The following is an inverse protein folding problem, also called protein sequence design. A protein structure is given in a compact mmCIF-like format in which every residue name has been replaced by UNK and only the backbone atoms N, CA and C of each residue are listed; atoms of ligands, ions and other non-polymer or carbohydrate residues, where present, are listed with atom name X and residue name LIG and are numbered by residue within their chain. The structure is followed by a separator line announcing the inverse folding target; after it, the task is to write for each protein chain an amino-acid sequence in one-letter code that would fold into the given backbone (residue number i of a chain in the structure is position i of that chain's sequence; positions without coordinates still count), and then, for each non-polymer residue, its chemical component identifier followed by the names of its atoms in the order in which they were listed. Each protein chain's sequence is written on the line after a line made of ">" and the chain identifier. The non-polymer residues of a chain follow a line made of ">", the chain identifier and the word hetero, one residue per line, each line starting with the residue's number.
data_IF_402432274696
#
_entry.id   IF_402432274696
#
_cell.length_a   1.000
_cell.length_b   1.000
_cell.length_c   1.000
_cell.angle_alpha   90.00
_cell.angle_beta   90.00
_cell.angle_gamma   90.00
#
_symmetry.space_group_name_H-M   'P 1'
#
loop_
_entity.id
_entity.type
_entity.pdbx_description
1 polymer ?
#
# COMPACT_ATOMS: atom_id res chain seq x y z
N UNK A 1 -9.81 -4.37 -29.09
CA UNK A 1 -10.73 -2.89 -28.61
C UNK A 1 -9.88 -2.03 -27.95
N UNK A 2 -9.14 -2.43 -26.90
CA UNK A 2 -8.28 -1.45 -26.33
C UNK A 2 -7.57 -0.32 -26.76
N UNK A 3 -7.19 -0.32 -28.21
CA UNK A 3 -6.12 0.28 -28.97
C UNK A 3 -6.92 1.22 -29.37
N UNK A 4 -8.27 1.28 -30.02
CA UNK A 4 -9.45 2.36 -30.42
C UNK A 4 -9.71 3.16 -29.39
N UNK A 5 -9.85 2.60 -27.89
CA UNK A 5 -10.12 3.28 -26.37
C UNK A 5 -9.08 4.54 -26.30
N UNK A 6 -7.68 3.66 -26.62
CA UNK A 6 -6.60 4.72 -25.92
C UNK A 6 -6.49 5.77 -26.58
N UNK A 7 -6.87 5.54 -28.38
CA UNK A 7 -6.95 6.97 -29.33
C UNK A 7 -8.26 7.76 -29.02
N UNK A 8 -9.51 7.22 -28.74
CA UNK A 8 -10.15 8.01 -27.96
C UNK A 8 -10.36 8.86 -26.98
N UNK A 9 -9.40 8.51 -26.21
CA UNK A 9 -8.93 9.32 -24.33
C UNK A 9 -10.33 9.24 -23.90
N UNK A 10 -11.34 8.38 -23.90
CA UNK A 10 -12.15 8.10 -23.60
C UNK A 10 -12.57 6.69 -22.46
N UNK A 11 -11.85 6.84 -21.39
CA UNK A 11 -11.52 5.33 -20.65
C UNK A 11 -12.76 6.03 -19.08
N UNK A 12 -12.88 6.75 -19.22
CA UNK A 12 -13.44 7.20 -18.16
C UNK A 12 -14.73 6.81 -17.59
N UNK A 13 -15.11 5.97 -18.39
CA UNK A 13 -16.16 4.72 -17.65
C UNK A 13 -16.05 3.67 -17.67
N UNK A 14 -14.59 3.15 -17.44
CA UNK A 14 -14.08 1.97 -16.76
C UNK A 14 -13.43 1.77 -15.97
N UNK A 15 -13.54 2.74 -15.14
CA UNK A 15 -13.39 2.92 -13.44
C UNK A 15 -14.59 3.17 -12.24
N UNK A 16 -14.49 2.65 -11.41
CA UNK A 16 -15.22 2.79 -10.07
C UNK A 16 -14.59 4.02 -8.98
N UNK A 17 -13.55 4.36 -9.51
CA UNK A 17 -12.97 5.23 -8.49
C UNK A 17 -12.68 6.53 -9.71
N UNK A 18 -12.55 7.71 -9.93
CA UNK A 18 -11.95 8.58 -10.54
C UNK A 18 -10.96 8.05 -11.44
N UNK A 19 -9.77 8.33 -12.29
CA UNK A 19 -8.78 7.98 -12.53
C UNK A 19 -7.77 8.72 -12.04
N UNK A 20 -8.19 10.17 -11.24
CA UNK A 20 -7.05 11.19 -10.72
C UNK A 20 -7.25 10.39 -9.45
N UNK A 21 -8.19 10.02 -8.89
CA UNK A 21 -8.33 9.55 -7.42
C UNK A 21 -6.75 8.85 -6.85
N UNK A 22 -6.31 9.61 -5.12
CA UNK A 22 -7.05 10.55 -4.93
C UNK A 22 -6.54 12.16 -4.61
N UNK A 23 -6.40 12.23 -5.83
CA UNK A 23 -5.88 13.57 -6.19
C UNK A 23 -6.61 14.55 -7.58
N UNK A 24 -7.66 15.17 -6.65
CA UNK A 24 -8.79 16.03 -7.64
C UNK A 24 -9.63 15.12 -8.61
N UNK A 25 -10.25 14.07 -7.97
CA UNK A 25 -11.50 13.59 -8.38
C UNK A 25 -12.95 14.29 -8.46
N UNK A 26 -13.51 14.92 -9.31
CA UNK A 26 -14.54 15.60 -9.84
C UNK A 26 -15.58 15.20 -8.72
N UNK A 27 -16.10 13.99 -8.57
CA UNK A 27 -16.85 13.27 -7.45
C UNK A 27 -17.02 13.99 -6.02
N UNK A 28 -15.10 14.33 -5.76
CA UNK A 28 -14.82 14.59 -4.27
C UNK A 28 -15.50 15.86 -3.92
N UNK A 29 -15.61 17.03 -5.06
CA UNK A 29 -16.19 18.13 -4.87
C UNK A 29 -17.81 17.69 -4.38
N UNK A 30 -18.34 17.39 -4.20
CA UNK A 30 -20.11 16.72 -3.63
C UNK A 30 -19.73 16.93 -1.90
N UNK A 31 -18.17 16.49 -2.05
CA UNK A 31 -18.20 16.00 0.23
C UNK A 31 -17.16 17.66 0.55
N UNK A 32 -17.38 18.90 -0.54
CA UNK A 32 -16.67 19.99 -0.35
C UNK A 32 -16.67 20.50 1.10
N UNK A 33 -18.55 20.50 1.39
CA UNK A 33 -18.55 21.02 2.78
C UNK A 33 -18.54 20.15 3.62
N UNK A 34 -18.24 20.91 4.91
CA UNK A 34 -18.13 20.26 6.07
C UNK A 34 -19.69 19.63 6.62
N UNK A 35 -20.75 20.22 5.73
CA UNK A 35 -21.93 19.88 6.41
C UNK A 35 -22.33 17.93 5.62
N UNK A 36 -22.28 18.35 4.23
CA UNK A 36 -22.35 16.83 3.94
C UNK A 36 -21.54 15.61 4.26
N UNK A 37 -20.14 16.38 5.02
CA UNK A 37 -19.53 15.44 5.17
C UNK A 37 -19.82 14.91 6.58
N UNK A 38 -20.39 15.46 7.70
CA UNK A 38 -21.47 15.69 8.99
C UNK A 38 -22.60 14.69 8.44
N UNK A 39 -22.91 14.72 7.34
CA UNK A 39 -24.64 14.22 6.85
C UNK A 39 -24.35 12.59 6.84
N UNK A 40 -22.99 12.84 6.02
CA UNK A 40 -22.78 11.17 5.56
C UNK A 40 -22.02 10.37 7.01
N UNK A 41 -21.57 11.26 8.01
CA UNK A 41 -21.31 10.52 8.98
C UNK A 41 -22.22 10.42 9.81
N UNK A 42 -22.89 10.97 9.94
CA UNK A 42 -24.63 10.77 10.33
C UNK A 42 -24.89 9.30 10.11
N UNK A 43 -25.58 9.31 8.78
CA UNK A 43 -26.35 8.24 7.56
C UNK A 43 -24.95 6.85 7.93
N UNK A 44 -23.86 7.06 8.40
CA UNK A 44 -23.00 5.73 8.57
C UNK A 44 -22.62 5.38 9.89
N UNK A 45 -23.16 5.90 10.40
CA UNK A 45 -23.25 5.64 11.91
C UNK A 45 -23.75 3.97 12.18
N UNK A 46 -24.73 3.63 11.83
CA UNK A 46 -25.65 2.36 12.32
C UNK A 46 -24.72 0.92 11.69
N UNK A 47 -23.96 1.21 10.69
CA UNK A 47 -22.99 0.47 9.96
C UNK A 47 -21.80 0.50 10.37
N UNK A 48 -21.35 1.65 10.92
CA UNK A 48 -19.33 1.62 10.74
C UNK A 48 -18.71 0.47 11.71
N UNK A 49 -19.16 0.38 12.53
CA UNK A 49 -18.63 -0.67 13.54
C UNK A 49 -18.63 -1.91 12.62
N UNK A 50 -19.10 -2.44 12.01
CA UNK A 50 -18.95 -4.07 10.99
C UNK A 50 -18.55 -3.23 9.36
N UNK A 51 -18.41 -2.49 9.17
CA UNK A 51 -17.50 -2.05 8.42
C UNK A 51 -16.01 -1.26 8.87
N UNK A 52 -15.46 -1.24 10.44
CA UNK A 52 -13.85 -1.23 10.70
C UNK A 52 -13.92 -2.32 10.85
N UNK A 53 -14.85 -3.06 11.51
CA UNK A 53 -14.19 -4.65 12.17
C UNK A 53 -13.84 -5.34 10.61
N UNK A 54 -14.63 -5.42 9.31
CA UNK A 54 -13.96 -5.79 8.39
C UNK A 54 -13.00 -5.49 7.71
N UNK A 55 -12.72 -4.19 7.65
CA UNK A 55 -11.66 -3.67 7.14
C UNK A 55 -10.38 -4.14 7.89
N UNK A 56 -10.57 -4.66 9.18
CA UNK A 56 -9.15 -5.11 9.90
C UNK A 56 -9.13 -6.04 9.88
N UNK A 57 -10.27 -6.93 10.01
CA UNK A 57 -10.33 -8.51 9.22
C UNK A 57 -9.75 -8.68 7.99
N UNK A 58 -9.87 -8.20 6.62
CA UNK A 58 -9.23 -8.04 5.37
C UNK A 58 -7.99 -7.60 4.91
N UNK A 59 -7.75 -6.33 4.99
CA UNK A 59 -7.01 -5.52 4.54
C UNK A 59 -5.69 -5.38 5.72
N UNK A 60 -5.89 -5.11 6.89
CA UNK A 60 -4.67 -4.87 8.26
C UNK A 60 -3.78 -6.01 8.21
N UNK A 61 -4.70 -7.14 8.40
CA UNK A 61 -3.20 -7.93 8.67
C UNK A 61 -2.20 -8.48 6.97
N UNK A 62 -2.59 -7.55 5.79
CA UNK A 62 -1.21 -7.75 4.96
C UNK A 62 -1.11 -5.63 4.89
N UNK A 63 -1.44 -5.12 5.59
CA UNK A 63 -1.05 -3.90 5.55
C UNK A 63 -0.99 -3.20 6.93
N UNK A 64 -0.61 -3.16 8.18
CA UNK A 64 -1.19 -2.66 9.86
C UNK A 64 -0.10 -1.23 9.64
N UNK A 65 -1.33 -0.36 9.33
CA UNK A 65 -1.08 0.81 9.27
C UNK A 65 -1.69 1.53 10.61
N UNK A 66 -2.71 0.81 10.86
CA UNK A 66 -3.65 1.27 11.98
C UNK A 66 -3.50 0.47 13.41
N UNK A 67 -3.50 1.23 14.41
CA UNK A 67 -3.53 0.25 15.49
C UNK A 67 -4.79 0.35 15.66
N UNK A 68 -5.76 -0.96 16.10
CA UNK A 68 -6.78 -1.29 16.21
C UNK A 68 -7.66 -0.37 17.36
N UNK A 69 -6.93 -0.50 18.49
CA UNK A 69 -7.25 0.02 19.50
C UNK A 69 -7.99 1.30 19.91
N UNK A 70 -7.08 1.70 19.25
CA UNK A 70 -6.85 3.42 19.29
C UNK A 70 -7.81 3.92 18.57
N UNK A 71 -8.18 3.41 16.84
CA UNK A 71 -8.62 4.10 15.93
C UNK A 71 -10.66 3.15 16.58
N UNK A 72 -10.70 2.56 16.72
CA UNK A 72 -11.47 1.95 17.40
C UNK A 72 -12.33 3.26 18.83
N UNK A 73 -11.85 3.27 19.00
CA UNK A 73 -11.77 3.86 20.71
C UNK A 73 -12.52 5.95 19.79
N UNK A 74 -11.70 5.92 18.95
CA UNK A 74 -11.75 6.87 18.27
C UNK A 74 -12.77 7.43 17.28
N UNK A 75 -12.75 6.36 17.18
CA UNK A 75 -14.31 6.37 15.88
C UNK A 75 -15.37 5.91 16.83
N UNK A 76 -15.79 5.39 18.08
CA UNK A 76 -17.03 5.77 18.70
C UNK A 76 -16.71 7.35 19.22
N UNK A 77 -15.53 7.87 19.41
CA UNK A 77 -16.01 9.13 20.18
C UNK A 77 -16.74 9.88 19.44
N UNK A 78 -16.04 10.46 18.06
CA UNK A 78 -16.51 11.28 17.03
C UNK A 78 -17.97 10.67 16.73
N UNK A 79 -18.57 10.06 16.55
CA UNK A 79 -20.07 9.69 17.28
C UNK A 79 -20.61 10.11 18.09
N UNK A 80 -20.42 10.69 18.98
CA UNK A 80 -20.72 11.38 20.31
C UNK A 80 -20.45 12.60 19.81
N UNK A 81 -19.63 13.52 19.18
CA UNK A 81 -19.02 14.83 19.04
C UNK A 81 -18.18 15.33 18.04
N UNK A 82 -19.46 15.16 16.92
CA UNK A 82 -18.75 15.27 15.41
C UNK A 82 -18.42 16.79 15.17
N UNK A 83 -18.58 17.86 15.53
CA UNK A 83 -18.58 18.98 15.48
C UNK A 83 -16.94 19.92 15.81
N UNK A 84 -16.06 18.84 16.13
CA UNK A 84 -14.71 19.19 16.11
C UNK A 84 -13.66 18.34 15.66
N UNK A 85 -13.81 17.29 14.82
CA UNK A 85 -13.30 15.96 14.19
C UNK A 85 -12.24 16.38 13.37
N UNK A 86 -10.98 16.58 13.63
CA UNK A 86 -9.55 16.41 12.90
C UNK A 86 -10.22 15.87 11.32
N UNK A 87 -9.35 16.90 10.16
CA UNK A 87 -10.34 16.55 8.99
C UNK A 87 -8.92 15.16 8.44
N UNK A 88 -7.88 15.36 9.25
CA UNK A 88 -6.88 14.05 8.55
C UNK A 88 -6.99 12.92 9.31
N UNK A 89 -7.38 12.79 10.54
CA UNK A 89 -8.43 11.30 10.59
C UNK A 89 -10.02 11.26 10.32
N UNK A 90 -10.43 12.20 9.97
CA UNK A 90 -12.08 11.95 8.80
C UNK A 90 -11.27 11.43 8.16
N UNK A 91 -10.46 11.80 6.93
CA UNK A 91 -9.95 11.05 6.17
C UNK A 91 -9.52 9.84 6.11
N UNK A 92 -8.82 9.19 7.26
CA UNK A 92 -8.55 8.00 7.70
C UNK A 92 -9.75 7.21 7.74
N UNK A 93 -10.82 7.71 8.52
CA UNK A 93 -11.89 7.29 8.97
C UNK A 93 -12.35 6.90 7.74
N UNK A 94 -12.97 7.87 6.75
CA UNK A 94 -13.72 7.44 5.45
C UNK A 94 -13.33 6.47 4.60
N UNK A 95 -11.83 6.40 4.27
CA UNK A 95 -11.24 5.34 3.41
C UNK A 95 -11.24 3.76 4.48
N UNK A 96 -11.28 3.86 5.66
CA UNK A 96 -11.31 2.75 6.23
C UNK A 96 -12.71 2.49 6.45
N UNK A 97 -13.75 3.35 6.03
CA UNK A 97 -15.28 2.65 6.12
C UNK A 97 -14.98 2.28 4.48
N UNK A 98 -14.65 3.14 4.00
CA UNK A 98 -15.51 2.10 1.94
C UNK A 98 -14.78 1.33 2.05
N UNK A 99 -13.37 0.90 2.45
CA UNK A 99 -12.54 -0.55 2.31
C UNK A 99 -13.49 -1.25 3.21
N UNK A 100 -14.25 -1.29 4.14
CA UNK A 100 -14.79 -1.80 5.01
C UNK A 100 -15.79 -2.32 4.42
N UNK A 101 -16.68 -1.64 3.84
CA UNK A 101 -17.86 -1.36 3.26
C UNK A 101 -17.70 -2.48 1.81
N UNK A 102 -16.96 -2.18 0.57
CA UNK A 102 -16.00 -3.09 0.20
C UNK A 102 -16.11 -4.48 -0.08
N UNK A 103 -14.97 -4.48 1.74
CA UNK A 103 -14.72 -5.79 1.59
C UNK A 103 -16.49 -6.80 2.29
N UNK A 104 -17.47 -6.17 2.93
CA UNK A 104 -18.66 -6.55 3.38
C UNK A 104 -19.51 -6.69 2.38
N UNK A 105 -19.79 -6.13 1.44
CA UNK A 105 -21.45 -5.98 0.33
C UNK A 105 -20.66 -6.33 -1.16
N UNK A 106 -19.23 -5.95 -1.00
CA UNK A 106 -18.52 -5.76 -2.91
C UNK A 106 -19.42 -4.73 -3.62
N UNK A 107 -19.85 -3.54 -2.84
CA UNK A 107 -20.28 -2.97 -3.84
C UNK A 107 -19.75 -1.54 -4.08
N UNK A 108 -19.18 -1.26 -5.18
CA UNK A 108 -18.53 -0.34 -5.67
C UNK A 108 -18.86 1.43 -5.18
N UNK A 109 -20.01 1.50 -6.07
CA UNK A 109 -20.64 2.37 -5.60
C UNK A 109 -21.25 3.11 -3.82
N UNK A 110 -21.55 2.04 -3.40
CA UNK A 110 -21.61 2.28 -1.84
C UNK A 110 -20.72 2.81 -1.19
N UNK A 111 -19.03 1.76 -1.55
CA UNK A 111 -17.74 2.47 -1.10
C UNK A 111 -17.24 3.62 -1.86
N UNK A 112 -17.22 4.16 -3.00
CA UNK A 112 -16.52 5.25 -3.55
C UNK A 112 -17.25 6.23 -3.16
N UNK A 113 -18.13 6.13 -2.69
CA UNK A 113 -19.13 8.11 -1.78
C UNK A 113 -17.68 8.04 -0.52
N UNK A 114 -17.61 6.87 -0.02
CA UNK A 114 -16.40 6.97 1.64
C UNK A 114 -15.22 7.77 0.75
N UNK A 115 -14.77 6.89 0.02
CA UNK A 115 -13.55 7.22 -0.81
C UNK A 115 -13.37 9.10 -0.85
N UNK A 116 -14.28 9.07 -1.80
CA UNK A 116 -14.57 10.61 -2.50
C UNK A 116 -14.60 12.01 -0.89
N UNK A 117 -15.30 11.59 0.04
CA UNK A 117 -15.01 11.70 0.94
C UNK A 117 -14.08 11.81 1.96
N UNK A 118 -13.17 10.92 1.62
CA UNK A 118 -11.99 11.24 2.24
C UNK A 118 -11.21 11.48 1.83
N UNK A 119 -10.82 12.08 -0.02
CA UNK A 119 -10.12 12.90 -0.54
C UNK A 119 -10.47 14.28 0.06
N UNK A 120 -12.25 14.69 -0.10
CA UNK A 120 -12.04 15.90 0.08
C UNK A 120 -11.94 16.09 1.60
N UNK A 121 -12.01 15.53 2.72
CA UNK A 121 -11.23 15.99 3.81
C UNK A 121 -9.44 16.01 4.19
N UNK A 122 -9.11 14.99 3.35
CA UNK A 122 -7.68 15.28 3.30
C UNK A 122 -7.36 16.38 1.84
N UNK A 123 -7.99 17.04 1.16
CA UNK A 123 -7.33 18.00 0.79
C UNK A 123 -7.74 19.27 1.46
N UNK A 124 -8.38 19.25 2.17
CA UNK A 124 -8.46 20.86 3.06
C UNK A 124 -7.31 20.36 4.25
N UNK A 125 -6.32 19.22 3.97
CA UNK A 125 -5.56 19.85 4.84
C UNK A 125 -3.97 20.29 4.86
N UNK A 126 -3.28 20.14 5.49
CA UNK A 126 -1.90 21.20 5.25
C UNK A 126 -0.93 19.70 5.06
N UNK A 127 -1.18 18.85 4.20
CA UNK A 127 -0.66 17.41 4.44
C UNK A 127 0.57 17.35 3.06
N UNK A 128 0.88 18.70 2.06
CA UNK A 128 1.83 18.91 0.98
C UNK A 128 2.65 19.62 2.09
N UNK A 129 2.70 20.37 2.91
CA UNK A 129 3.53 20.92 3.62
C UNK A 129 4.02 21.01 4.83
N UNK A 130 2.90 20.01 5.74
CA UNK A 130 3.10 19.39 6.97
C UNK A 130 2.71 18.28 7.02
N UNK A 131 2.88 17.04 6.20
CA UNK A 131 2.51 15.52 6.41
C UNK A 131 2.80 15.20 7.82
N UNK A 132 1.56 14.39 8.15
CA UNK A 132 1.14 13.68 9.45
C UNK A 132 0.99 12.57 9.32
N UNK A 133 1.75 11.41 9.95
CA UNK A 133 1.60 9.60 9.94
C UNK A 133 0.28 9.12 9.47
N UNK A 134 -0.74 9.85 10.16
CA UNK A 134 -2.09 10.03 9.65
C UNK A 134 -2.22 10.12 7.88
N UNK A 135 -1.72 11.14 7.55
CA UNK A 135 -2.07 11.60 6.37
C UNK A 135 -0.71 10.86 5.37
N UNK A 136 0.16 10.54 5.67
CA UNK A 136 0.84 9.15 4.72
C UNK A 136 -0.35 7.55 4.97
N UNK A 137 -0.73 7.05 6.04
CA UNK A 137 -1.36 5.95 6.46
C UNK A 137 -2.57 6.25 5.35
N UNK A 138 -3.13 7.39 5.23
CA UNK A 138 -4.73 7.86 4.60
C UNK A 138 -4.42 7.40 3.21
N UNK A 139 -3.34 7.87 2.69
CA UNK A 139 -2.84 8.20 1.30
C UNK A 139 -2.27 6.64 0.84
N UNK A 140 -1.33 5.39 1.87
CA UNK A 140 -1.53 4.79 1.30
C UNK A 140 -2.63 3.73 1.42
N UNK A 141 -4.11 3.86 1.99
CA UNK A 141 -4.99 3.14 2.35
C UNK A 141 -5.91 3.47 1.03
N UNK A 142 -5.44 5.14 0.46
CA UNK A 142 -6.13 5.48 -0.79
C UNK A 142 -5.52 4.89 -1.63
N UNK A 143 -4.53 4.48 -1.96
CA UNK A 143 -3.94 3.78 -3.34
C UNK A 143 -4.49 2.32 -3.12
N UNK A 144 -4.26 1.74 -1.98
CA UNK A 144 -5.40 0.43 -1.72
C UNK A 144 -6.10 0.05 -2.01
N UNK A 145 -7.14 1.26 -1.77
CA UNK A 145 -8.80 1.43 -2.17
C UNK A 145 -8.72 1.33 -3.71
N UNK A 146 -7.97 2.02 -4.42
CA UNK A 146 -7.81 2.30 -6.03
C UNK A 146 -7.12 1.17 -6.05
N UNK A 147 -6.47 0.22 -6.24
CA UNK A 147 -6.16 -1.29 -6.38
C UNK A 147 -6.88 -2.63 -6.13
N UNK A 148 -8.03 -2.14 -5.03
CA UNK A 148 -8.73 -3.33 -4.73
C UNK A 148 -10.00 -2.93 -5.59
N UNK A 149 -10.62 -1.43 -5.56
CA UNK A 149 -11.79 -1.04 -6.25
C UNK A 149 -11.49 -2.01 -7.72
N UNK A 150 -10.55 -1.41 -8.68
CA UNK A 150 -10.50 -2.11 -9.84
C UNK A 150 -8.94 -2.20 -10.22
N UNK A 151 -8.67 -3.38 -10.53
CA UNK A 151 -7.14 -3.66 -11.01
C UNK A 151 -6.74 -4.01 -12.40
N UNK A 152 -7.48 -3.04 -12.98
CA UNK A 152 -7.43 -2.79 -14.20
C UNK A 152 -5.90 -1.83 -14.53
N UNK A 153 -5.45 -2.21 -15.81
CA UNK A 153 -4.01 -1.60 -16.18
C UNK A 153 -3.57 -0.44 -15.81
N UNK A 154 -5.04 -0.06 -16.52
CA UNK A 154 -5.00 1.78 -16.43
C UNK A 154 -4.89 2.65 -15.01
N UNK A 155 -5.74 1.72 -13.68
CA UNK A 155 -5.73 1.80 -12.83
C UNK A 155 -4.66 1.77 -11.94
N UNK A 156 -3.68 0.68 -12.43
CA UNK A 156 -2.16 0.74 -12.09
C UNK A 156 -1.32 1.67 -12.14
N UNK A 157 -1.64 2.22 -13.42
CA UNK A 157 -0.79 3.18 -13.95
C UNK A 157 -0.71 4.29 -13.18
N UNK A 158 -2.33 5.02 -12.89
CA UNK A 158 -2.55 5.82 -12.32
C UNK A 158 -2.05 5.94 -10.80
N UNK A 159 -1.70 4.95 -10.34
CA UNK A 159 -1.39 4.80 -9.12
C UNK A 159 -0.34 4.65 -8.73
N UNK A 160 0.64 4.80 -9.89
CA UNK A 160 2.22 4.66 -9.60
C UNK A 160 2.20 6.18 -9.82
N UNK A 161 2.17 7.16 -9.98
CA UNK A 161 1.95 8.57 -10.26
C UNK A 161 1.77 8.68 -7.85
N UNK A 162 0.73 8.47 -7.73
CA UNK A 162 0.00 8.17 -6.36
C UNK A 162 0.87 8.19 -5.65
N UNK A 163 1.90 6.78 -5.75
CA UNK A 163 2.63 6.29 -5.20
C UNK A 163 3.91 6.89 -4.80
N UNK A 164 4.64 7.23 -6.13
CA UNK A 164 5.20 8.49 -6.13
C UNK A 164 5.10 9.75 -5.66
N UNK A 165 4.25 10.60 -5.63
CA UNK A 165 4.01 11.28 -4.58
C UNK A 165 3.67 10.82 -3.23
N UNK A 166 3.22 9.71 -2.61
CA UNK A 166 3.43 9.42 -1.46
C UNK A 166 4.99 9.09 -0.92
N UNK A 167 5.71 8.07 -1.93
CA UNK A 167 7.70 8.17 -1.04
C UNK A 167 7.85 10.33 -0.83
N UNK A 168 7.25 10.62 -2.00
CA UNK A 168 8.18 12.02 -1.64
C UNK A 168 7.29 13.19 0.11
N UNK A 169 6.36 12.70 -0.01
CA UNK A 169 5.96 12.91 1.37
C UNK A 169 6.32 12.11 2.62
N UNK A 170 6.51 10.93 2.31
CA UNK A 170 7.29 9.77 3.80
C UNK A 170 9.05 10.26 3.17
N UNK A 171 9.50 10.78 2.54
CA UNK A 171 10.73 11.52 2.59
C UNK A 171 10.89 12.43 3.25
N UNK A 172 10.30 13.47 2.62
CA UNK A 172 9.73 14.72 3.18
C UNK A 172 9.33 14.69 5.05
N UNK A 173 8.75 13.64 5.95
CA UNK A 173 9.02 13.25 6.72
C UNK A 173 9.98 12.90 8.11
N UNK A 174 11.13 12.64 7.08
CA UNK A 174 12.62 11.86 6.93
C UNK A 174 11.87 10.22 7.59
N UNK A 175 11.10 9.22 7.15
CA UNK A 175 10.58 8.56 7.36
C UNK A 175 11.75 7.27 6.92
N UNK A 176 12.68 7.40 6.01
CA UNK A 176 13.41 6.51 5.94
C UNK A 176 14.69 6.21 6.99
N UNK A 177 15.18 7.67 7.75
CA UNK A 177 16.34 7.09 8.97
C UNK A 177 15.67 7.04 9.94
N UNK A 178 16.52 6.31 10.94
CA UNK A 178 15.75 6.59 12.14
C UNK A 178 15.27 8.37 12.73
N UNK A 179 14.67 7.85 13.45
CA UNK A 179 13.91 8.96 14.28
C UNK A 179 14.44 9.22 15.52
N UNK A 180 15.09 10.50 15.96
CA UNK A 180 15.16 10.60 17.53
C UNK A 180 16.49 9.28 18.33
N UNK A 181 17.54 8.68 17.45
CA UNK A 181 18.07 7.49 17.96
C UNK A 181 18.62 7.63 19.18
N UNK A 182 18.93 8.82 19.99
CA UNK A 182 19.40 9.18 21.22
C UNK A 182 18.29 9.07 22.51
N UNK A 183 17.39 8.98 22.54
CA UNK A 183 15.80 9.70 22.98
C UNK A 183 15.30 7.85 23.36
N UNK A 184 15.71 7.27 24.33
CA UNK A 184 14.93 6.00 24.80
C UNK A 184 13.74 6.23 25.97
N UNK A 185 13.00 7.68 25.69
CA UNK A 185 11.63 7.57 26.58
C UNK A 185 10.53 6.42 25.72
N UNK A 186 10.01 6.07 26.25
CA UNK A 186 9.01 5.02 25.83
C UNK A 186 7.46 5.75 25.16
N UNK A 187 7.49 6.70 24.97
CA UNK A 187 7.02 7.01 23.92
C UNK A 187 7.47 7.64 22.88
N UNK A 188 8.85 7.87 22.93
CA UNK A 188 9.76 8.26 21.91
C UNK A 188 9.66 7.27 20.96
N UNK A 189 10.08 5.57 21.99
CA UNK A 189 10.36 4.56 20.95
C UNK A 189 9.08 4.11 20.47
N UNK A 190 8.12 4.26 21.22
CA UNK A 190 6.58 3.69 20.62
C UNK A 190 6.65 4.34 18.77
N UNK A 191 6.59 5.74 18.71
CA UNK A 191 6.49 6.44 17.70
C UNK A 191 7.63 5.99 16.64
N UNK A 192 8.74 5.76 17.34
CA UNK A 192 9.80 5.47 16.51
C UNK A 192 9.82 4.73 15.23
N UNK A 193 8.54 3.13 16.31
CA UNK A 193 8.43 2.22 15.65
C UNK A 193 7.39 2.08 14.77
N UNK A 194 6.39 3.18 15.27
CA UNK A 194 5.24 3.28 14.62
C UNK A 194 5.58 4.08 12.81
N UNK A 195 6.33 4.67 13.17
CA UNK A 195 7.34 5.77 11.98
C UNK A 195 7.91 4.71 10.79
N UNK A 196 8.69 3.79 11.62
CA UNK A 196 9.47 2.64 10.63
C UNK A 196 8.63 1.77 10.11
N UNK A 197 7.29 1.55 10.74
CA UNK A 197 6.29 0.12 10.32
C UNK A 197 6.28 1.05 8.75
N UNK A 198 5.76 1.99 9.08
CA UNK A 198 4.70 3.20 8.11
C UNK A 198 5.74 3.25 6.96
N UNK A 199 7.05 3.55 7.12
CA UNK A 199 8.26 3.23 5.90
C UNK A 199 8.09 2.05 5.55
N UNK A 200 8.63 0.65 6.32
CA UNK A 200 8.22 -0.37 5.48
C UNK A 200 6.94 -0.67 5.06
N UNK A 201 5.67 -0.53 5.13
CA UNK A 201 4.63 -0.09 4.22
C UNK A 201 4.72 0.53 3.03
N UNK A 202 5.42 1.55 2.90
CA UNK A 202 5.49 2.39 1.84
C UNK A 202 6.30 2.26 1.03
N UNK A 203 7.39 1.20 0.97
CA UNK A 203 8.76 0.95 0.69
C UNK A 203 7.70 -0.08 0.04
N UNK A 204 7.17 -1.57 0.66
CA UNK A 204 6.21 -2.61 0.26
C UNK A 204 5.50 -2.15 -1.27
N UNK A 205 4.59 -1.18 -0.83
CA UNK A 205 3.83 -0.87 -2.05
C UNK A 205 4.22 -0.59 -3.30
N UNK A 206 5.47 0.67 -3.55
CA UNK A 206 6.12 1.01 -4.15
C UNK A 206 6.98 0.04 -4.90
N UNK A 207 7.11 -1.58 -3.97
CA UNK A 207 8.10 -2.34 -4.94
C UNK A 207 6.53 -3.16 -5.38
N UNK A 208 5.68 -3.49 -5.12
CA UNK A 208 4.44 -4.18 -5.41
C UNK A 208 4.08 -3.42 -6.42
N UNK A 209 3.80 -2.07 -6.29
CA UNK A 209 3.30 -1.37 -7.53
C UNK A 209 4.28 -1.81 -9.12
N UNK A 210 5.55 -1.25 -9.20
CA UNK A 210 6.85 -1.26 -9.94
C UNK A 210 6.66 -2.75 -10.47
N UNK A 211 6.49 -4.02 -9.47
CA UNK A 211 6.64 -5.35 -10.11
C UNK A 211 5.21 -5.46 -10.97
N UNK A 212 4.15 -4.95 -10.61
CA UNK A 212 2.96 -5.19 -11.85
C UNK A 212 2.70 -4.16 -12.47
N UNK A 213 3.07 -3.20 -12.53
CA UNK A 213 3.09 -2.33 -13.78
C UNK A 213 4.30 -2.56 -14.61
N UNK A 214 5.34 -2.99 -13.89
CA UNK A 214 6.57 -2.74 -14.88
C UNK A 214 7.66 -1.31 -15.10
N UNK A 215 7.17 -0.35 -14.08
CA UNK A 215 7.56 0.95 -13.85
C UNK A 215 8.77 0.61 -13.02
N UNK A 216 9.48 2.02 -13.28
CA UNK A 216 10.35 2.15 -11.84
C UNK A 216 10.19 2.54 -11.02
N UNK A 217 10.50 1.91 -9.78
CA UNK A 217 10.50 2.39 -8.53
C UNK A 217 10.87 3.67 -7.95
N UNK A 218 10.63 4.84 -7.60
CA UNK A 218 10.65 5.55 -6.89
C UNK A 218 11.88 5.62 -5.86
N UNK A 219 11.98 4.51 -5.04
CA UNK A 219 12.89 4.82 -3.74
C UNK A 219 14.30 5.48 -3.76
N UNK A 220 14.84 5.95 -2.97
CA UNK A 220 15.97 6.59 -2.97
C UNK A 220 16.81 4.97 -2.13
N UNK A 221 18.16 5.30 -2.79
CA UNK A 221 19.06 4.36 -3.23
C UNK A 221 19.11 3.79 -2.29
N UNK A 222 19.51 3.99 -0.75
CA UNK A 222 19.19 3.85 0.67
C UNK A 222 17.79 2.92 1.59
N UNK A 223 16.69 4.16 0.67
CA UNK A 223 15.53 3.24 0.93
C UNK A 223 15.47 1.55 1.67
N UNK A 224 16.49 1.00 1.08
CA UNK A 224 16.20 -0.51 1.35
C UNK A 224 17.13 -0.90 2.78
N UNK A 225 18.08 -0.04 2.75
CA UNK A 225 19.04 -0.28 4.28
C UNK A 225 18.21 -0.08 5.67
N UNK A 226 17.28 -0.83 5.32
CA UNK A 226 16.29 -1.09 6.70
C UNK A 226 16.93 -2.03 7.67
N UNK A 227 17.90 -1.43 8.61
CA UNK A 227 18.38 -2.25 9.43
C UNK A 227 17.26 -3.03 9.99
N UNK A 228 17.51 -4.55 9.85
CA UNK A 228 16.28 -5.41 10.69
C UNK A 228 16.77 -4.89 12.09
N UNK A 229 15.69 -5.41 12.85
CA UNK A 229 15.48 -4.99 14.53
C UNK A 229 16.91 -6.26 15.07
N UNK A 230 17.57 -5.66 15.63
CA UNK A 230 18.77 -6.56 15.94
C UNK A 230 17.67 -7.74 16.89
N UNK A 231 18.18 -9.35 16.80
CA UNK A 231 17.49 -10.62 17.55
C UNK A 231 17.86 -10.28 18.94
N UNK A 232 16.46 -9.08 19.26
CA UNK A 232 15.97 -9.47 20.58
C UNK A 232 14.63 -10.45 21.14
N UNK A 233 15.04 -11.69 21.50
CA UNK A 233 14.35 -12.87 21.67
C UNK A 233 13.38 -12.87 22.78
N UNK A 234 12.28 -11.78 21.81
CA UNK A 234 11.23 -11.98 23.01
C UNK A 234 9.96 -11.17 21.92
N UNK A 235 8.88 -11.93 22.24
CA UNK A 235 7.75 -11.25 21.54
C UNK A 235 7.47 -11.87 20.04
N UNK A 236 6.69 -13.02 19.64
CA UNK A 236 6.39 -13.10 18.01
C UNK A 236 7.12 -12.09 16.93
N UNK A 237 8.05 -12.47 16.80
CA UNK A 237 8.98 -11.33 15.38
C UNK A 237 7.84 -11.32 14.03
N UNK A 238 7.16 -9.89 13.78
CA UNK A 238 6.40 -9.35 13.40
C UNK A 238 7.23 -9.39 12.08
N UNK A 239 6.43 -9.44 10.67
CA UNK A 239 6.67 -9.81 9.44
C UNK A 239 7.16 -8.73 8.72
N UNK A 240 6.09 -7.84 9.35
CA UNK A 240 6.90 -6.14 9.47
C UNK A 240 8.56 -5.80 9.90
N UNK A 241 8.83 -6.17 10.77
CA UNK A 241 9.96 -5.95 11.22
C UNK A 241 11.17 -6.14 10.97
N UNK A 242 10.86 -7.41 10.13
CA UNK A 242 12.48 -8.30 9.74
C UNK A 242 12.81 -8.98 8.52
N UNK A 243 11.10 -9.78 8.01
CA UNK A 243 11.12 -10.37 6.64
C UNK A 243 10.97 -9.22 5.74
N UNK A 244 9.52 -8.62 5.72
CA UNK A 244 9.44 -7.94 4.63
C UNK A 244 10.98 -6.96 4.73
N UNK A 245 11.56 -6.57 5.54
CA UNK A 245 12.99 -5.12 5.37
C UNK A 245 13.57 -6.03 4.25
N UNK A 246 13.90 -7.45 4.78
CA UNK A 246 15.23 -8.45 4.76
C UNK A 246 14.66 -8.63 2.46
N UNK A 247 13.24 -8.97 2.30
CA UNK A 247 12.87 -9.48 1.18
C UNK A 247 12.81 -8.45 0.42
N UNK A 248 12.42 -7.16 0.76
CA UNK A 248 11.88 -5.97 0.06
C UNK A 248 13.69 -5.38 -0.29
N UNK A 249 14.49 -5.71 0.34
CA UNK A 249 15.98 -5.31 -0.15
C UNK A 249 15.93 -6.29 -1.04
N UNK A 250 16.12 -6.99 -1.06
CA UNK A 250 16.73 -8.28 -2.05
C UNK A 250 15.70 -8.04 -3.65
N UNK A 251 14.30 -7.45 -3.05
CA UNK A 251 13.55 -7.93 -4.50
C UNK A 251 13.93 -6.33 -5.34
N UNK A 252 14.09 -4.95 -4.37
CA UNK A 252 14.10 -4.01 -4.60
C UNK A 252 15.85 -3.89 -5.81
N UNK A 253 16.63 -4.84 -5.12
CA UNK A 253 18.05 -4.99 -6.09
C UNK A 253 17.90 -5.35 -7.06
N UNK A 254 16.88 -6.79 -7.15
CA UNK A 254 16.59 -7.15 -8.81
C UNK A 254 16.09 -5.95 -9.46
N UNK A 255 14.80 -5.21 -9.18
CA UNK A 255 14.01 -4.01 -9.43
C UNK A 255 14.57 -3.22 -10.17
N UNK A 256 16.02 -2.54 -9.98
CA UNK A 256 16.31 -1.58 -10.21
C UNK A 256 17.58 -2.01 -11.29
N UNK A 257 17.69 -3.15 -11.58
CA UNK A 257 18.93 -3.75 -12.30
C UNK A 257 17.39 -5.00 -13.84
N UNK A 258 16.49 -5.07 -13.38
CA UNK A 258 15.60 -5.23 -14.67
C UNK A 258 15.21 -3.88 -15.26
N UNK A 259 15.19 -3.26 -14.53
CA UNK A 259 14.73 -1.89 -15.41
C UNK A 259 15.99 -1.20 -15.84
N UNK A 260 17.16 -1.66 -15.51
CA UNK A 260 18.32 -0.91 -16.03
C UNK A 260 18.93 -1.82 -17.62
N UNK A 261 18.84 -0.40 -18.73
CA UNK A 261 19.12 -0.88 -19.49
C UNK A 261 21.15 -1.10 -19.90
N UNK A 262 21.39 -0.44 -19.23
CA UNK A 262 23.20 -0.53 -18.67
C UNK A 262 23.66 -1.87 -17.86
N UNK A 263 22.95 -2.09 -17.04
CA UNK A 263 23.48 -3.32 -16.02
C UNK A 263 22.38 -4.66 -16.31
N UNK A 264 21.95 -4.99 -17.02
CA UNK A 264 20.76 -6.22 -17.40
C UNK A 264 21.15 -7.10 -16.16
N UNK A 265 20.19 -8.16 -15.95
CA UNK A 265 20.76 -9.13 -14.94
C UNK A 265 20.89 -10.21 -15.88
N UNK A 266 21.56 -11.22 -15.13
CA UNK A 266 21.99 -12.79 -16.57
C UNK A 266 20.94 -13.57 -15.77
N UNK A 267 20.80 -15.09 -16.17
CA UNK A 267 20.21 -15.77 -15.91
C UNK A 267 20.42 -16.61 -14.40
N UNK A 268 21.34 -16.61 -14.54
CA UNK A 268 22.18 -17.10 -12.84
C UNK A 268 21.83 -16.10 -11.80
N UNK A 269 22.14 -14.88 -11.77
CA UNK A 269 21.87 -13.58 -10.69
C UNK A 269 20.35 -13.74 -10.87
N UNK A 270 19.65 -14.08 -11.77
CA UNK A 270 17.87 -14.34 -11.72
C UNK A 270 17.96 -15.27 -10.69
N UNK A 271 18.21 -16.52 -11.22
CA UNK A 271 17.86 -17.52 -10.37
C UNK A 271 18.74 -17.25 -8.62
N UNK A 272 19.66 -16.61 -8.39
CA UNK A 272 20.13 -16.49 -7.08
C UNK A 272 18.89 -15.04 -6.10
N UNK A 273 18.75 -14.47 -6.82
CA UNK A 273 17.54 -13.42 -6.46
C UNK A 273 16.67 -14.45 -6.04
N UNK A 274 15.86 -15.47 -6.35
CA UNK A 274 14.62 -15.95 -6.50
C UNK A 274 14.97 -17.46 -5.60
N UNK A 275 16.12 -17.76 -5.52
CA UNK A 275 16.64 -18.63 -4.57
C UNK A 275 17.53 -17.99 -3.11
N UNK A 276 17.52 -16.49 -2.64
CA UNK A 276 17.66 -15.71 -1.87
C UNK A 276 16.15 -15.85 -1.17
N UNK A 277 15.56 -15.13 -2.17
CA UNK A 277 13.76 -14.88 -1.67
C UNK A 277 13.27 -15.92 -0.85
N UNK A 278 13.30 -16.89 -1.85
CA UNK A 278 12.66 -18.14 -1.21
C UNK A 278 13.61 -18.45 0.12
N UNK A 279 14.28 -18.62 0.17
CA UNK A 279 14.96 -18.89 2.00
C UNK A 279 14.67 -17.99 2.74
N UNK A 280 14.42 -16.65 2.28
CA UNK A 280 13.94 -16.02 3.31
C UNK A 280 12.44 -16.42 3.84
N UNK A 281 11.67 -16.45 2.88
CA UNK A 281 10.41 -16.62 3.13
C UNK A 281 10.07 -18.44 3.35
N UNK A 282 10.85 -19.18 2.85
CA UNK A 282 10.45 -20.68 3.95
C UNK A 282 10.80 -20.82 4.83
N UNK A 283 12.12 -19.55 5.48
CA UNK A 283 12.61 -19.80 6.58
C UNK A 283 11.30 -18.80 7.46
N UNK A 284 10.66 -18.47 6.99
CA UNK A 284 9.35 -18.13 7.77
C UNK A 284 8.04 -18.60 7.88
N UNK A 285 7.78 -19.27 6.52
CA UNK A 285 6.93 -20.25 6.26
C UNK A 285 6.87 -21.59 6.82
N UNK A 286 7.57 -21.71 7.65
CA UNK A 286 8.34 -22.88 8.40
C UNK A 286 7.84 -22.32 10.06
N UNK A 287 8.18 -21.08 10.28
CA UNK A 287 7.61 -20.95 11.20
C UNK A 287 6.14 -20.09 11.26
N UNK A 288 5.61 -19.91 10.65
CA UNK A 288 4.04 -19.44 10.35
C UNK A 288 3.15 -21.03 10.07
N UNK A 289 3.63 -21.52 9.27
CA UNK A 289 2.52 -22.76 9.45
C UNK A 289 2.47 -23.63 10.50
N UNK A 290 3.44 -23.71 12.13
CA UNK A 290 3.26 -23.54 12.78
C UNK A 290 2.36 -22.50 13.85
N UNK A 291 1.48 -21.50 13.14
CA UNK A 291 0.99 -20.52 14.11
C UNK A 291 -0.04 -19.83 13.33
N UNK A 292 -0.37 -20.39 12.05
CA UNK A 292 -1.91 -19.84 11.05
C UNK A 292 -1.82 -18.39 10.71
N UNK A 293 -0.36 -17.98 10.41
CA UNK A 293 -0.24 -16.96 9.76
C UNK A 293 -0.30 -16.63 8.45
N UNK A 294 -1.43 -15.88 7.17
CA UNK A 294 -1.76 -15.98 6.25
C UNK A 294 -1.10 -14.79 4.99
N UNK A 295 -0.10 -13.92 5.23
CA UNK A 295 0.57 -13.28 4.72
C UNK A 295 1.56 -12.96 4.03
N UNK A 296 1.82 -14.58 3.35
CA UNK A 296 3.27 -14.51 2.31
C UNK A 296 2.55 -14.98 0.81
N UNK A 297 0.95 -15.05 0.59
CA UNK A 297 0.49 -15.46 -0.21
C UNK A 297 0.43 -14.26 -1.56
N UNK A 298 0.92 -13.20 -1.28
CA UNK A 298 0.44 -12.45 -2.27
C UNK A 298 2.09 -11.75 -3.19
N UNK A 299 2.93 -12.16 -2.17
CA UNK A 299 4.49 -11.87 -3.14
C UNK A 299 4.20 -13.31 -4.17
N UNK A 300 3.76 -14.29 -3.23
CA UNK A 300 3.71 -15.75 -4.61
C UNK A 300 2.59 -15.13 -5.71
N UNK A 301 1.98 -14.74 -5.44
CA UNK A 301 0.81 -14.50 -6.77
C UNK A 301 1.83 -13.44 -7.78
N UNK A 302 2.31 -12.95 -7.55
CA UNK A 302 3.11 -11.72 -8.26
C UNK A 302 4.60 -12.98 -9.29
N UNK A 303 4.81 -13.60 -8.67
CA UNK A 303 6.22 -14.91 -9.15
C UNK A 303 5.07 -15.54 -10.48
N UNK A 304 3.79 -15.82 -10.57
CA UNK A 304 3.70 -16.46 -12.22
C UNK A 304 3.75 -16.15 -13.08
N UNK A 305 3.88 -14.13 -13.55
CA UNK A 305 4.56 -13.94 -14.60
C UNK A 305 5.48 -13.77 -15.25
N UNK A 306 6.72 -14.25 -14.12
CA UNK A 306 8.27 -14.17 -14.28
C UNK A 306 8.46 -15.63 -14.85
N UNK A 307 7.63 -16.71 -14.92
CA UNK A 307 7.88 -18.06 -15.42
C UNK A 307 8.25 -17.70 -17.06
N UNK A 308 9.87 -17.74 -17.02
CA UNK A 308 10.54 -17.69 -18.56
C UNK A 308 9.15 -18.60 -19.72
N UNK A 309 8.41 -18.10 -20.54
CA UNK A 309 7.97 -18.87 -21.91
C UNK A 309 9.25 -19.82 -22.18
N UNK A 310 9.13 -20.94 -21.59
CA UNK A 310 9.68 -21.92 -22.51
C UNK A 310 8.85 -22.66 -23.69
N UNK A 311 9.19 -21.64 -24.95
CA UNK A 311 8.62 -21.84 -26.13
C UNK A 311 9.13 -20.86 -27.17
N UNK A 312 10.69 -21.48 -27.67
CA UNK A 312 10.85 -20.90 -28.80
C UNK A 312 12.58 -20.84 -28.71
N UNK A 313 12.97 -22.12 -28.82
CA UNK A 313 14.36 -22.72 -29.17
C UNK A 313 14.05 -24.08 -29.91
N UNK A 314 13.14 -24.29 -30.89
CA UNK A 314 13.72 -25.71 -31.91
C UNK A 314 15.17 -25.86 -32.27
N UNK A 315 15.79 -27.52 -32.03
CA UNK A 315 16.57 -27.59 -32.37
C UNK A 315 16.84 -27.80 -34.08
N UNK A 316 17.92 -27.08 -34.49
CA UNK A 316 18.29 -26.88 -36.14
C UNK A 316 19.36 -27.75 -35.63
N UNK A 317 19.07 -29.21 -35.58
CA UNK A 317 20.74 -29.81 -35.71
C UNK A 317 20.99 -30.38 -37.28
N UNK A 318 21.70 -29.16 -37.98
CA UNK A 318 22.74 -29.52 -39.52
C UNK A 318 23.70 -30.56 -39.06
N UNK A 319 23.48 -31.27 -39.62
CA UNK A 319 24.39 -32.56 -40.13
C UNK A 319 24.78 -32.37 -41.33
N UNK A 320 25.76 -32.11 -41.80
CA UNK A 320 26.36 -31.97 -43.53
C UNK A 320 27.65 -31.73 -43.50
N UNK A 321 28.84 -33.29 -43.39
CA UNK A 321 29.70 -33.60 -44.01
C UNK A 321 30.70 -32.49 -43.94
#
# INVERSE_FOLDING_TARGET
>A
MAMREHISGDCSSDFALASNFPFGSPESKEYASLHIIQELLRASSPVSHSYVASYFRVYHPSMPLIDYSEFETRAQSVREVADAADLSWLAQYFVVLGLGAYATTRDEAASAKYFYASEACLSKTSYMSHPTTTNISTLCLMILAKSVAHATCWALDTSWNAMGFLVRLAMMMVLHKPWMPEFEEPAIVYERELRRRLWVVVVYMDIQMSLITGQQSLLPQDALAITPKADLPTVLEDCFDSILPRSLSIIGKFLTRTNSQTNQITYDEAVRYFLSSRTVHSSWAIRAVYRGAFAVSCLILVFPRLQPRIDDASPEADYSF
#
